data_IF_524157126115
#
_entry.id   IF_524157126115
#
_cell.length_a   1.000
_cell.length_b   1.000
_cell.length_c   1.000
_cell.angle_alpha   90.00
_cell.angle_beta   90.00
_cell.angle_gamma   90.00
#
_symmetry.space_group_name_H-M   'P 1'
#
loop_
_entity.id
_entity.type
_entity.pdbx_description
1 polymer ?
#
# COMPACT_ATOMS: atom_id res chain seq x y z
N UNK A 1 21.67 -10.21 0.83
CA UNK A 1 21.23 -9.40 1.67
C UNK A 1 20.09 -9.97 1.83
N UNK A 2 19.78 -10.84 2.95
CA UNK A 2 18.52 -11.61 3.66
C UNK A 2 17.85 -10.95 4.88
N UNK A 3 16.33 -11.30 4.94
CA UNK A 3 16.00 -11.38 6.10
C UNK A 3 15.92 -12.31 7.20
N UNK A 4 15.65 -11.63 8.53
CA UNK A 4 16.19 -12.11 10.11
C UNK A 4 15.09 -11.21 10.90
N UNK A 5 14.47 -12.29 11.72
CA UNK A 5 14.19 -11.80 12.85
C UNK A 5 14.90 -11.53 14.42
N UNK A 6 14.45 -10.76 14.97
CA UNK A 6 14.05 -10.79 16.69
C UNK A 6 13.63 -11.69 16.87
N UNK A 7 13.27 -11.59 18.83
CA UNK A 7 13.28 -12.80 19.70
C UNK A 7 11.52 -12.18 19.76
N UNK A 8 11.34 -10.71 19.66
CA UNK A 8 10.16 -9.64 19.78
C UNK A 8 9.09 -9.95 18.19
N UNK A 9 10.15 -10.69 16.96
CA UNK A 9 9.27 -10.82 16.15
C UNK A 9 9.38 -10.14 14.84
N UNK A 10 10.41 -8.86 15.33
CA UNK A 10 10.48 -7.95 14.37
C UNK A 10 11.36 -7.86 13.23
N UNK A 11 11.33 -7.68 12.21
CA UNK A 11 12.09 -8.20 10.90
C UNK A 11 12.56 -6.99 10.84
N UNK A 12 14.46 -7.75 10.08
CA UNK A 12 15.29 -6.57 9.83
C UNK A 12 15.50 -7.53 8.34
N UNK A 13 16.58 -6.48 7.47
CA UNK A 13 17.47 -6.90 6.84
C UNK A 13 18.92 -6.89 6.71
N UNK A 14 19.47 -8.10 6.80
CA UNK A 14 20.70 -8.46 7.04
C UNK A 14 21.83 -7.91 6.13
N UNK A 15 22.62 -6.62 6.38
CA UNK A 15 23.34 -5.98 5.80
C UNK A 15 24.93 -6.52 6.07
N UNK A 16 25.12 -6.90 7.31
CA UNK A 16 26.14 -7.56 7.16
C UNK A 16 26.73 -8.90 8.04
N UNK A 17 26.72 -9.81 8.65
CA UNK A 17 27.04 -10.44 10.08
C UNK A 17 28.82 -10.41 10.16
N UNK A 18 29.39 -10.38 10.73
CA UNK A 18 30.43 -10.67 11.62
C UNK A 18 30.65 -11.59 12.82
N UNK A 19 31.68 -12.03 13.59
CA UNK A 19 31.88 -13.09 14.47
C UNK A 19 30.45 -13.54 15.91
N UNK A 20 30.29 -11.81 16.44
CA UNK A 20 29.79 -11.54 17.31
C UNK A 20 28.61 -10.91 17.16
N UNK A 21 28.10 -10.06 15.89
CA UNK A 21 27.21 -9.18 16.11
C UNK A 21 27.07 -9.05 14.54
N UNK A 22 25.81 -8.83 14.24
CA UNK A 22 25.14 -8.48 12.70
C UNK A 22 25.05 -7.02 12.75
N UNK A 23 25.30 -6.68 11.72
CA UNK A 23 24.75 -5.24 11.11
C UNK A 23 23.44 -5.42 10.42
N UNK A 24 21.82 -4.83 11.02
CA UNK A 24 20.89 -5.14 9.85
C UNK A 24 20.17 -3.85 9.61
N UNK A 25 19.54 -3.65 9.04
CA UNK A 25 18.67 -2.69 8.66
C UNK A 25 17.22 -2.45 8.93
N UNK A 26 16.59 -1.43 10.03
CA UNK A 26 15.18 -1.33 9.56
C UNK A 26 14.37 -1.40 8.76
N UNK A 27 13.53 -1.90 8.41
CA UNK A 27 12.44 -1.26 7.11
C UNK A 27 11.86 -0.56 6.97
N UNK A 28 11.36 0.04 8.66
CA UNK A 28 10.04 1.30 8.61
C UNK A 28 11.03 2.89 8.61
N UNK A 29 12.39 2.87 9.30
CA UNK A 29 12.98 3.82 9.18
C UNK A 29 14.39 3.80 8.74
N UNK A 30 14.86 2.58 8.15
CA UNK A 30 16.11 2.86 6.97
C UNK A 30 17.29 2.67 8.11
N UNK A 31 17.09 3.22 9.40
CA UNK A 31 18.14 2.61 10.18
C UNK A 31 18.83 1.73 10.10
N UNK A 32 20.04 1.44 10.30
CA UNK A 32 20.96 0.77 10.81
C UNK A 32 22.03 0.37 12.35
N UNK A 33 21.21 -0.65 12.56
CA UNK A 33 21.95 -1.02 14.25
C UNK A 33 22.75 -2.29 14.00
N UNK A 34 23.65 -2.47 14.96
CA UNK A 34 24.07 -3.60 15.27
C UNK A 34 23.37 -4.37 16.72
N UNK A 35 23.62 -5.87 15.99
CA UNK A 35 22.87 -6.93 16.95
C UNK A 35 23.93 -7.65 16.99
N UNK A 36 23.84 -8.68 18.41
CA UNK A 36 24.17 -10.04 18.98
C UNK A 36 23.90 -10.82 17.57
N UNK A 37 24.64 -11.84 17.26
CA UNK A 37 24.61 -13.12 16.42
C UNK A 37 23.03 -13.96 16.91
N UNK A 38 23.14 -13.99 18.46
CA UNK A 38 22.22 -14.81 18.81
C UNK A 38 21.02 -14.46 18.91
N UNK A 39 20.91 -12.90 19.44
CA UNK A 39 18.97 -12.51 19.16
C UNK A 39 18.51 -12.35 17.66
N UNK A 40 19.62 -13.25 16.51
CA UNK A 40 18.52 -13.12 15.39
C UNK A 40 18.84 -14.48 14.71
N UNK A 41 17.33 -14.56 14.25
CA UNK A 41 16.77 -15.94 13.88
C UNK A 41 16.48 -15.32 11.78
N UNK A 42 17.12 -16.12 11.00
CA UNK A 42 17.11 -16.12 9.81
C UNK A 42 15.03 -16.82 9.32
N UNK A 43 14.89 -16.12 8.37
CA UNK A 43 13.73 -16.11 8.12
C UNK A 43 13.71 -16.62 6.69
N UNK A 44 13.66 -18.12 6.78
CA UNK A 44 13.70 -19.03 5.13
C UNK A 44 12.50 -18.80 4.35
N UNK A 45 12.54 -18.36 2.97
CA UNK A 45 11.41 -18.39 1.93
C UNK A 45 10.35 -17.18 1.99
N UNK A 46 11.35 -15.90 2.55
CA UNK A 46 10.73 -14.71 2.56
C UNK A 46 11.88 -13.47 1.47
N UNK A 47 11.09 -12.82 0.82
CA UNK A 47 11.88 -12.17 0.15
C UNK A 47 12.32 -10.49 1.17
N UNK A 48 14.05 -10.36 0.84
CA UNK A 48 14.58 -9.10 1.04
C UNK A 48 13.48 -7.98 1.10
N UNK A 49 13.02 -7.79 -0.60
CA UNK A 49 12.56 -7.13 -1.12
C UNK A 49 10.66 -6.74 -0.24
N UNK A 50 10.18 -7.91 -0.20
CA UNK A 50 9.39 -7.80 0.71
C UNK A 50 9.17 -7.49 1.81
N UNK A 51 10.21 -7.65 2.59
CA UNK A 51 10.50 -7.31 4.13
C UNK A 51 10.76 -5.82 4.04
N UNK A 52 11.78 -5.43 3.25
CA UNK A 52 11.93 -3.42 2.76
C UNK A 52 10.44 -2.99 2.63
N UNK A 53 9.42 -3.24 1.88
CA UNK A 53 8.58 -3.14 1.07
C UNK A 53 7.56 -2.88 2.37
N UNK A 54 7.82 -4.13 3.51
CA UNK A 54 6.73 -4.26 4.39
C UNK A 54 7.13 -2.59 5.68
N UNK A 55 8.12 -1.81 5.65
CA UNK A 55 8.07 -0.70 6.04
C UNK A 55 7.59 0.65 5.46
N UNK A 56 6.73 0.35 4.54
CA UNK A 56 5.58 1.17 3.80
C UNK A 56 4.33 0.59 4.65
N UNK A 57 3.62 1.59 4.98
CA UNK A 57 2.06 1.23 5.62
C UNK A 57 1.58 0.44 4.96
N UNK A 58 0.61 -0.65 5.03
CA UNK A 58 -0.04 -1.37 4.15
C UNK A 58 -0.86 -0.78 3.14
N UNK A 59 -1.92 0.15 4.05
CA UNK A 59 -2.76 0.82 3.12
C UNK A 59 -2.10 1.61 2.09
N UNK A 60 -0.62 2.19 2.12
CA UNK A 60 -0.24 2.69 1.19
C UNK A 60 0.32 2.19 -0.10
N UNK A 61 0.89 1.23 0.52
CA UNK A 61 1.36 -0.29 -0.26
C UNK A 61 0.22 -0.52 -1.53
N UNK A 62 -0.94 -0.60 -0.74
CA UNK A 62 -2.36 -0.97 -1.56
C UNK A 62 -2.38 -0.03 -2.43
N UNK A 63 -2.38 1.04 -2.10
CA UNK A 63 -2.85 2.12 -3.64
C UNK A 63 -2.02 2.21 -4.25
N UNK A 64 -0.77 1.95 -4.00
CA UNK A 64 0.67 2.23 -5.01
C UNK A 64 0.24 1.15 -6.44
N UNK A 65 0.26 -0.33 -5.54
CA UNK A 65 -0.07 -1.36 -6.55
C UNK A 65 -1.08 -1.54 -7.20
N UNK A 66 -1.94 -0.86 -7.11
CA UNK A 66 -3.08 -1.15 -7.74
C UNK A 66 -3.58 0.42 -8.44
N UNK A 67 -2.93 1.55 -8.01
CA UNK A 67 -3.43 2.76 -9.04
C UNK A 67 -2.15 3.15 -9.63
N UNK A 68 -1.91 2.27 -10.59
CA UNK A 68 -0.80 1.73 -11.42
C UNK A 68 -0.03 3.43 -12.51
N UNK A 69 -0.57 4.24 -12.22
CA UNK A 69 -1.02 5.80 -12.91
C UNK A 69 -1.15 6.95 -12.18
N UNK A 70 -0.84 8.05 -12.82
CA UNK A 70 -1.59 8.88 -12.42
C UNK A 70 -3.29 9.45 -12.37
N UNK A 71 -3.16 8.45 -13.79
CA UNK A 71 -5.18 8.50 -14.09
C UNK A 71 -5.73 7.64 -13.12
N UNK A 72 -5.42 6.72 -12.58
CA UNK A 72 -6.16 5.83 -11.96
C UNK A 72 -5.60 6.39 -9.91
N UNK A 73 -4.74 6.72 -9.99
CA UNK A 73 -4.25 7.03 -8.31
C UNK A 73 -5.53 8.70 -8.40
N UNK A 74 -5.51 9.71 -9.59
CA UNK A 74 -6.50 10.47 -9.72
C UNK A 74 -7.60 10.66 -9.52
N UNK A 75 -8.14 9.62 -10.04
CA UNK A 75 -9.79 9.21 -10.12
C UNK A 75 -10.19 8.84 -8.73
N UNK A 76 -8.79 7.50 -8.04
CA UNK A 76 -9.45 7.28 -6.21
C UNK A 76 -9.06 8.72 -5.59
N UNK A 77 -8.02 9.48 -5.79
CA UNK A 77 -8.20 10.62 -5.13
C UNK A 77 -9.78 11.78 -5.11
N UNK A 78 -9.85 11.84 -6.51
CA UNK A 78 -11.77 12.13 -6.68
C UNK A 78 -12.41 11.72 -5.97
N UNK A 79 -12.85 10.44 -5.72
CA UNK A 79 -13.54 9.93 -5.42
C UNK A 79 -13.58 9.73 -3.44
N UNK A 80 -12.11 10.04 -3.13
CA UNK A 80 -11.92 9.99 -1.29
C UNK A 80 -12.51 11.27 -1.33
N UNK A 81 -12.10 12.72 -2.01
CA UNK A 81 -12.59 13.67 -1.85
C UNK A 81 -13.85 14.40 -2.05
N UNK A 82 -14.52 14.06 -3.10
CA UNK A 82 -15.76 14.05 -2.95
C UNK A 82 -17.13 13.45 -1.97
N UNK A 83 -16.53 12.32 -1.32
CA UNK A 83 -17.27 11.29 -1.13
C UNK A 83 -18.25 10.42 -2.21
N UNK A 84 -19.30 9.79 -2.03
CA UNK A 84 -19.43 8.55 -2.79
C UNK A 84 -20.21 9.57 -3.89
N UNK A 85 -19.94 9.05 -5.11
CA UNK A 85 -19.78 9.61 -6.28
C UNK A 85 -20.17 8.17 -7.27
N UNK A 86 -21.52 9.12 -8.26
CA UNK A 86 -22.15 8.27 -9.27
C UNK A 86 -21.65 7.55 -10.46
N UNK A 87 -21.49 7.10 -10.81
CA UNK A 87 -20.72 6.44 -11.66
C UNK A 87 -20.92 7.17 -13.12
N UNK A 88 -22.14 7.56 -13.40
CA UNK A 88 -22.33 8.44 -14.61
C UNK A 88 -21.97 9.91 -14.27
N UNK A 89 -21.30 10.39 -13.26
CA UNK A 89 -21.00 11.53 -12.84
C UNK A 89 -19.17 11.37 -12.96
N UNK A 90 -19.01 10.43 -12.52
CA UNK A 90 -17.57 10.18 -13.21
C UNK A 90 -16.98 9.29 -14.88
N UNK A 91 -17.95 8.77 -15.46
CA UNK A 91 -18.12 9.02 -16.74
C UNK A 91 -18.22 10.45 -17.50
N UNK A 92 -18.82 11.84 -16.84
CA UNK A 92 -19.54 12.61 -17.33
C UNK A 92 -18.01 13.81 -17.36
N UNK A 93 -17.80 14.01 -16.10
CA UNK A 93 -16.58 14.72 -15.61
C UNK A 93 -15.65 14.41 -15.80
N UNK A 94 -14.80 13.40 -16.01
CA UNK A 94 -13.44 12.59 -16.42
C UNK A 94 -13.55 12.31 -17.76
N UNK A 95 -12.91 12.37 -19.12
CA UNK A 95 -12.70 11.87 -20.42
C UNK A 95 -12.12 10.26 -20.03
N UNK A 96 -13.06 9.68 -19.40
CA UNK A 96 -12.39 8.48 -19.30
C UNK A 96 -13.52 7.69 -20.16
N UNK A 97 -13.25 6.85 -20.98
CA UNK A 97 -14.12 5.55 -21.67
C UNK A 97 -14.49 4.43 -20.31
N UNK A 98 -15.97 4.37 -20.69
CA UNK A 98 -16.74 3.47 -19.90
C UNK A 98 -16.13 2.05 -19.28
N UNK A 99 -15.61 1.18 -20.56
CA UNK A 99 -14.73 -0.04 -19.97
C UNK A 99 -13.45 0.28 -19.15
N UNK A 100 -12.55 1.43 -19.34
CA UNK A 100 -11.67 2.10 -18.44
C UNK A 100 -12.33 2.18 -17.01
N UNK A 101 -13.34 2.95 -17.03
CA UNK A 101 -13.62 3.25 -15.33
C UNK A 101 -14.43 2.24 -15.00
N UNK A 102 -14.80 1.12 -16.11
CA UNK A 102 -15.77 -0.17 -14.86
C UNK A 102 -14.47 -1.02 -14.02
N UNK A 103 -13.02 -1.25 -15.95
CA UNK A 103 -12.25 -2.36 -15.03
C UNK A 103 -11.40 -1.48 -13.51
N UNK A 104 -10.94 -0.31 -13.77
CA UNK A 104 -10.36 0.59 -12.39
C UNK A 104 -11.60 0.35 -11.22
N UNK A 105 -12.73 0.46 -11.35
CA UNK A 105 -13.51 0.67 -9.94
C UNK A 105 -13.77 -1.10 -9.81
N UNK A 106 -13.21 -1.99 -10.45
CA UNK A 106 -13.71 -3.49 -10.21
C UNK A 106 -11.84 -3.37 -9.57
N UNK A 107 -11.32 -3.26 -10.12
CA UNK A 107 -9.93 -3.80 -9.33
C UNK A 107 -10.09 -2.78 -7.72
N UNK A 108 -9.85 -1.85 -7.29
CA UNK A 108 -10.25 -0.76 -6.64
C UNK A 108 -11.14 -1.44 -5.66
N UNK A 109 -12.11 -1.82 -6.09
CA UNK A 109 -13.29 -2.72 -4.84
C UNK A 109 -12.95 -4.10 -4.82
N UNK A 110 -11.95 -4.85 -5.53
CA UNK A 110 -10.96 -6.09 -5.41
C UNK A 110 -10.41 -5.80 -4.83
N UNK A 111 -9.50 -5.17 -4.48
CA UNK A 111 -8.30 -4.72 -3.32
C UNK A 111 -8.97 -3.90 -2.26
N UNK A 112 -10.39 -3.80 -2.06
CA UNK A 112 -11.17 -2.64 -0.83
C UNK A 112 -10.41 -1.41 -0.69
N UNK A 113 -10.03 -0.45 -1.63
CA UNK A 113 -10.10 0.82 -2.33
C UNK A 113 -11.50 1.28 -1.74
N UNK A 114 -12.57 0.83 -2.48
CA UNK A 114 -13.53 1.39 -2.86
C UNK A 114 -14.69 0.87 -2.52
N UNK A 115 -15.79 1.03 -1.82
CA UNK A 115 -17.06 0.56 -1.52
C UNK A 115 -18.08 0.83 -2.35
N UNK A 116 -19.08 0.09 -2.93
CA UNK A 116 -19.97 0.17 -4.33
C UNK A 116 -21.20 1.25 -2.67
N UNK A 117 -21.65 2.38 -3.35
CA UNK A 117 -22.69 3.45 -2.72
C UNK A 117 -24.08 3.58 -3.58
N UNK A 118 -25.09 4.14 -3.45
CA UNK A 118 -25.99 5.11 -3.72
C UNK A 118 -25.84 6.10 -3.74
N UNK A 119 -25.98 6.40 -5.00
CA UNK A 119 -26.09 7.97 -5.41
C UNK A 119 -27.48 8.56 -5.84
N UNK A 120 -28.23 9.06 -5.24
CA UNK A 120 -29.31 9.50 -6.51
C UNK A 120 -29.70 8.08 -7.27
N UNK A 121 -30.21 7.34 -6.63
CA UNK A 121 -30.61 6.27 -7.02
C UNK A 121 -30.06 5.10 -7.77
N UNK A 122 -28.91 5.61 -8.43
CA UNK A 122 -27.63 4.83 -9.19
C UNK A 122 -26.62 4.40 -8.31
N UNK A 123 -25.81 3.51 -9.24
CA UNK A 123 -24.77 3.18 -8.81
C UNK A 123 -23.71 4.22 -8.69
N UNK A 124 -22.71 4.30 -7.27
CA UNK A 124 -21.81 4.80 -7.23
C UNK A 124 -20.65 4.29 -6.47
N UNK A 125 -19.62 4.57 -5.91
CA UNK A 125 -18.45 4.24 -5.38
C UNK A 125 -18.09 5.76 -4.11
N UNK A 126 -17.45 5.01 -2.49
CA UNK A 126 -16.78 5.89 -1.88
C UNK A 126 -15.35 5.17 -1.65
N UNK A 127 -14.99 6.05 -1.51
CA UNK A 127 -13.08 5.73 -0.93
C UNK A 127 -13.49 4.97 0.31
N UNK A 128 -12.90 4.06 0.73
CA UNK A 128 -12.39 3.53 2.19
C UNK A 128 -11.70 4.31 3.04
N UNK A 129 -12.00 4.30 4.14
CA UNK A 129 -11.30 4.71 5.45
C UNK A 129 -9.67 4.56 5.46
N UNK A 130 -9.41 3.59 4.96
CA UNK A 130 -8.12 2.92 4.86
C UNK A 130 -7.37 3.36 3.24
N UNK A 131 -8.38 3.80 2.38
CA UNK A 131 -7.78 4.42 1.18
C UNK A 131 -7.63 6.28 1.57
N UNK A 132 -8.33 6.81 2.22
CA UNK A 132 -8.62 8.27 2.59
C UNK A 132 -7.25 7.97 3.55
N UNK A 133 -7.04 7.61 4.54
CA UNK A 133 -5.62 7.54 5.30
C UNK A 133 -4.33 7.50 4.47
N UNK A 134 -4.58 6.47 3.32
CA UNK A 134 -3.39 6.57 2.45
C UNK A 134 -2.99 7.68 1.58
N UNK A 135 -4.15 8.09 0.79
CA UNK A 135 -3.77 9.27 0.21
C UNK A 135 -3.38 10.46 1.05
N UNK A 136 -3.59 10.63 2.35
CA UNK A 136 -3.27 11.37 3.61
C UNK A 136 -1.57 11.21 3.48
N UNK A 137 -1.22 9.91 3.63
CA UNK A 137 0.62 10.12 3.48
C UNK A 137 0.86 10.27 2.43
N UNK A 138 0.24 10.31 1.78
CA UNK A 138 0.67 10.68 -0.01
C UNK A 138 0.77 11.74 -0.12
N UNK A 139 0.07 12.28 -0.17
CA UNK A 139 0.03 14.43 -0.02
C UNK A 139 0.91 15.01 0.88
N UNK A 140 1.39 14.38 1.92
CA UNK A 140 2.69 15.19 2.36
C UNK A 140 4.32 14.64 2.10
#
# INVERSE_FOLDING_TARGET
MRTVRDDEGDRYLLVKRSAESSRVRDPETGEERHVDNDALTPVEGESPLETAARGVPEHVRRVVTVARDDRSLGLLAEIADRGPVGVRTLLDTYDLCESDLHGLLAEFRAAGLVEEARVAGERGYAATEQTAAALAVLRE
#
